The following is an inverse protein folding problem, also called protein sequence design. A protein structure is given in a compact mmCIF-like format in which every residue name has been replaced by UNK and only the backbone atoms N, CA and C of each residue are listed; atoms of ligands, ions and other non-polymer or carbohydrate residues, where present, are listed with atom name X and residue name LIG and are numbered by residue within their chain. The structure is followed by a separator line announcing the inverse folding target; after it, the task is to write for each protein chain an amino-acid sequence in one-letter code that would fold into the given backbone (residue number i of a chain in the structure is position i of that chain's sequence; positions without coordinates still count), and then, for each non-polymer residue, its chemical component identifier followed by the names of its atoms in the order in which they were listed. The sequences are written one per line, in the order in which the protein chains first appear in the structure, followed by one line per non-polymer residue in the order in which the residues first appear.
data_IF_586687989168
#
_entry.id   IF_586687989168
#
_cell.length_a   1.000
_cell.length_b   1.000
_cell.length_c   1.000
_cell.angle_alpha   90.00
_cell.angle_beta   90.00
_cell.angle_gamma   90.00
#
_symmetry.space_group_name_H-M   'P 1'
#
loop_
_entity.id
_entity.type
_entity.pdbx_description
1 polymer ?
#
# COMPACT_ATOMS: atom_id res chain seq x y z
N UNK A 1 11.03 1.06 8.79
CA UNK A 1 10.21 0.11 9.02
C UNK A 1 10.33 0.86 11.02
N UNK A 2 9.52 1.35 11.64
CA UNK A 2 10.03 1.39 12.87
C UNK A 2 10.48 0.39 13.58
N UNK A 3 11.35 0.28 14.45
CA UNK A 3 12.32 -0.51 15.30
C UNK A 3 12.97 0.07 16.59
N UNK A 4 12.58 -0.52 17.41
CA UNK A 4 13.31 0.59 18.72
C UNK A 4 13.63 -1.32 18.88
N UNK A 5 15.18 -1.02 20.28
CA UNK A 5 15.85 -1.32 20.86
C UNK A 5 15.53 -1.44 22.67
N UNK A 6 15.35 -1.71 23.31
CA UNK A 6 14.86 -1.83 24.87
C UNK A 6 15.05 -2.89 25.67
N UNK A 7 15.52 -2.09 26.97
CA UNK A 7 16.10 -3.02 27.98
C UNK A 7 15.05 -3.07 28.92
N UNK A 8 14.53 -4.24 29.52
CA UNK A 8 13.82 -4.82 30.75
C UNK A 8 14.69 -5.90 31.69
N UNK A 9 13.77 -6.06 32.76
CA UNK A 9 14.26 -6.99 33.88
C UNK A 9 13.96 -8.24 33.24
N UNK A 10 13.15 -8.12 32.66
CA UNK A 10 12.65 -9.35 31.35
C UNK A 10 12.24 -9.36 29.97
N UNK A 11 12.11 -10.05 29.44
CA UNK A 11 11.77 -9.79 27.74
C UNK A 11 10.21 -9.75 28.07
N UNK A 12 9.57 -9.80 28.65
CA UNK A 12 8.24 -9.18 28.92
C UNK A 12 7.74 -7.80 29.34
N UNK A 13 8.78 -7.19 30.24
CA UNK A 13 8.62 -6.20 30.51
C UNK A 13 9.07 -5.01 29.61
N UNK A 14 10.41 -5.58 29.11
CA UNK A 14 11.05 -4.99 27.64
C UNK A 14 9.96 -4.39 26.68
N UNK A 15 9.04 -5.97 26.73
CA UNK A 15 8.12 -5.88 25.22
C UNK A 15 6.89 -4.81 25.72
N UNK A 16 6.55 -5.08 26.66
CA UNK A 16 5.49 -3.90 27.25
C UNK A 16 5.93 -2.35 26.88
N UNK A 17 7.26 -1.83 27.49
CA UNK A 17 7.64 -1.08 27.42
C UNK A 17 8.06 -0.44 25.91
N UNK A 18 8.16 -1.25 25.17
CA UNK A 18 8.60 -0.93 23.73
C UNK A 18 6.71 -1.08 22.83
N UNK A 19 6.08 -1.53 23.18
CA UNK A 19 4.51 -1.29 22.85
C UNK A 19 3.86 -0.02 23.17
N UNK A 20 4.18 0.43 24.36
CA UNK A 20 3.57 1.48 25.32
C UNK A 20 4.50 2.85 24.26
N UNK A 21 5.84 3.16 23.99
CA UNK A 21 6.59 3.87 23.64
C UNK A 21 6.25 4.06 21.79
N UNK A 22 6.02 2.73 21.23
CA UNK A 22 5.67 2.55 19.68
C UNK A 22 3.84 3.12 19.08
N UNK A 23 2.98 2.87 20.35
CA UNK A 23 1.85 2.63 20.22
C UNK A 23 1.16 2.00 19.89
N UNK A 24 1.53 0.88 19.65
CA UNK A 24 0.74 -0.60 18.77
C UNK A 24 0.71 -1.40 19.82
N UNK A 25 -0.03 -3.00 19.64
CA UNK A 25 -0.61 -3.40 19.85
C UNK A 25 0.38 -5.09 19.65
N UNK A 26 0.64 -5.95 20.79
CA UNK A 26 1.80 -6.90 19.95
C UNK A 26 1.54 -7.79 19.00
N UNK A 27 0.25 -8.11 18.64
CA UNK A 27 0.38 -8.73 16.63
C UNK A 27 0.62 -8.05 15.95
N UNK A 28 0.98 -6.50 16.13
CA UNK A 28 1.46 -5.78 15.00
C UNK A 28 2.88 -5.42 15.09
N UNK A 29 3.65 -6.22 16.08
CA UNK A 29 5.16 -5.89 15.55
C UNK A 29 5.73 -7.32 16.25
N UNK A 30 7.21 -7.53 15.80
CA UNK A 30 8.07 -8.68 15.55
C UNK A 30 8.85 -8.21 16.68
N UNK A 31 9.16 -9.30 17.75
CA UNK A 31 10.15 -9.54 18.55
C UNK A 31 11.50 -10.28 18.36
N UNK A 32 12.65 -10.31 18.41
CA UNK A 32 13.90 -10.56 18.28
C UNK A 32 14.70 -10.24 19.54
N UNK A 33 15.01 -11.24 20.52
CA UNK A 33 15.41 -11.48 21.34
C UNK A 33 17.30 -11.16 21.55
N UNK A 34 17.40 -10.35 21.89
CA UNK A 34 18.98 -9.98 21.69
C UNK A 34 19.66 -10.52 22.60
N UNK A 35 19.37 -10.46 23.82
CA UNK A 35 20.14 -10.98 25.42
C UNK A 35 18.58 -11.13 26.06
N UNK A 36 18.22 -12.40 26.69
CA UNK A 36 17.40 -13.03 27.58
C UNK A 36 17.71 -12.28 28.76
N UNK A 37 18.84 -11.99 29.47
CA UNK A 37 18.76 -11.13 30.36
C UNK A 37 19.21 -12.20 31.92
N UNK A 38 19.39 -12.07 33.00
CA UNK A 38 19.94 -13.15 33.88
C UNK A 38 19.48 -12.29 35.01
N UNK A 39 18.69 -13.37 36.22
CA UNK A 39 17.89 -12.74 37.43
C UNK A 39 19.24 -12.54 38.10
N UNK A 40 20.55 -12.91 38.21
CA UNK A 40 21.81 -13.42 39.27
C UNK A 40 21.31 -13.89 40.46
N UNK A 41 22.36 -13.77 41.08
CA UNK A 41 22.35 -14.65 42.61
C UNK A 41 21.43 -13.70 43.37
N UNK A 42 20.38 -14.07 44.50
CA UNK A 42 19.40 -13.53 45.38
C UNK A 42 19.07 -12.07 44.20
N UNK A 43 18.48 -12.09 42.86
CA UNK A 43 18.22 -10.71 42.31
C UNK A 43 18.66 -10.26 42.66
N UNK A 44 19.75 -10.05 42.73
CA UNK A 44 20.75 -8.73 43.46
C UNK A 44 22.21 -8.36 42.92
N UNK A 45 22.78 -9.70 42.59
CA UNK A 45 24.45 -9.59 42.14
C UNK A 45 24.36 -9.99 40.44
N UNK A 46 25.02 -9.46 39.88
CA UNK A 46 25.08 -9.98 38.07
C UNK A 46 24.00 -10.37 37.73
N UNK A 47 23.22 -9.44 38.10
CA UNK A 47 21.68 -9.54 37.32
C UNK A 47 21.91 -8.92 35.66
N UNK A 48 21.87 -9.07 34.89
CA UNK A 48 22.08 -8.35 33.66
C UNK A 48 20.38 -8.40 32.73
N UNK A 49 20.00 -7.32 32.45
CA UNK A 49 19.06 -6.80 31.71
C UNK A 49 18.64 -7.89 30.57
N UNK A 50 17.34 -8.03 30.47
CA UNK A 50 16.79 -8.57 28.98
C UNK A 50 17.21 -7.46 28.22
N UNK A 51 16.99 -7.58 26.52
CA UNK A 51 17.00 -6.65 25.88
C UNK A 51 17.17 -7.50 24.39
N UNK A 52 15.92 -6.57 24.13
CA UNK A 52 14.86 -7.20 22.78
C UNK A 52 14.73 -6.19 21.62
N UNK A 53 14.70 -6.35 20.91
CA UNK A 53 14.52 -5.49 19.49
C UNK A 53 13.11 -5.47 19.04
N UNK A 54 12.41 -5.09 18.80
CA UNK A 54 10.59 -4.46 18.56
C UNK A 54 10.58 -3.92 17.21
N UNK A 55 9.92 -4.78 15.91
CA UNK A 55 9.82 -4.08 14.86
C UNK A 55 8.66 -3.61 14.28
N UNK A 56 7.98 -2.84 14.22
CA UNK A 56 6.71 -2.50 13.56
C UNK A 56 6.55 -3.39 12.30
N UNK A 57 5.70 -4.43 12.61
CA UNK A 57 4.57 -5.10 11.23
C UNK A 57 4.88 -4.24 9.94
N UNK A 58 4.59 -4.21 9.19
CA UNK A 58 4.42 -3.76 7.83
C UNK A 58 3.23 -4.09 7.14
N UNK A 59 2.12 -3.23 7.45
CA UNK A 59 0.93 -3.88 7.01
C UNK A 59 0.27 -2.82 5.75
N UNK A 60 0.76 -3.02 4.77
CA UNK A 60 0.31 -2.23 3.49
C UNK A 60 -1.05 -2.23 3.07
N UNK A 61 -1.70 -3.36 3.14
CA UNK A 61 -2.87 -3.22 3.22
C UNK A 61 -3.80 -1.94 4.03
N UNK A 62 -3.71 -1.45 5.21
CA UNK A 62 -3.98 -1.01 5.94
C UNK A 62 -3.63 1.01 5.68
N UNK A 63 -2.49 1.23 5.36
CA UNK A 63 -1.84 2.51 5.33
C UNK A 63 -2.31 2.61 3.75
N UNK A 64 -2.76 1.62 2.51
CA UNK A 64 -3.54 1.75 1.45
C UNK A 64 -4.87 2.32 1.85
N UNK A 65 -5.26 1.48 2.66
CA UNK A 65 -7.06 1.89 2.71
C UNK A 65 -6.88 2.99 3.48
N UNK A 66 -6.03 3.60 4.40
CA UNK A 66 -5.88 5.06 5.48
C UNK A 66 -5.89 6.12 4.03
N UNK A 67 -5.16 5.62 3.28
CA UNK A 67 -4.62 6.86 2.35
C UNK A 67 -5.80 7.01 1.53
N UNK A 68 -6.36 5.98 1.17
CA UNK A 68 -7.12 6.59 -0.37
C UNK A 68 -8.58 6.68 0.40
N UNK A 69 -8.97 6.48 1.92
CA UNK A 69 -10.06 6.70 2.28
C UNK A 69 -9.74 8.44 2.47
N UNK A 70 -8.81 8.55 2.87
CA UNK A 70 -8.48 10.18 3.47
C UNK A 70 -8.64 11.04 1.80
N UNK A 71 -7.93 10.66 0.91
CA UNK A 71 -7.82 10.90 0.09
C UNK A 71 -9.67 11.27 -1.34
N UNK A 72 -10.38 10.19 -0.79
CA UNK A 72 -11.65 9.84 -1.58
C UNK A 72 -12.63 11.10 -1.12
N UNK A 73 -12.19 11.15 0.54
CA UNK A 73 -13.16 11.60 0.88
C UNK A 73 -13.23 13.21 0.85
N UNK A 74 -11.63 13.39 0.97
CA UNK A 74 -11.13 14.94 0.19
C UNK A 74 -12.19 15.59 -0.91
N UNK A 75 -12.37 14.27 -2.31
CA UNK A 75 -12.84 14.15 -3.47
C UNK A 75 -14.35 14.30 -3.28
N UNK A 76 -14.87 13.98 -2.09
CA UNK A 76 -16.20 13.52 -2.00
C UNK A 76 -16.86 12.15 -2.68
N UNK A 77 -16.02 11.56 -2.55
CA UNK A 77 -16.59 10.34 -3.07
C UNK A 77 -16.76 9.08 -2.01
N UNK A 78 -18.05 8.99 -1.34
CA UNK A 78 -17.79 7.71 -0.67
C UNK A 78 -17.87 6.35 -1.55
N UNK A 79 -16.81 5.59 -1.16
CA UNK A 79 -16.60 4.17 -1.55
C UNK A 79 -15.92 3.22 -0.58
N UNK A 80 -16.29 1.77 -1.39
CA UNK A 80 -15.63 0.76 -0.70
C UNK A 80 -14.52 0.57 -1.26
N UNK A 81 -13.44 -0.02 -0.52
CA UNK A 81 -12.31 -0.39 -0.82
C UNK A 81 -11.85 -2.12 -0.93
N UNK A 82 -11.71 -2.81 -1.83
CA UNK A 82 -11.62 -4.19 -1.42
C UNK A 82 -10.22 -4.38 -1.64
N UNK A 83 -9.28 -4.62 -1.14
CA UNK A 83 -8.29 -5.14 -0.49
C UNK A 83 -7.69 -6.08 -0.60
N UNK A 84 -6.93 -6.93 -1.44
CA UNK A 84 -6.39 -8.15 -1.75
C UNK A 84 -4.92 -8.06 -1.50
N UNK A 85 -3.93 -8.88 -0.69
CA UNK A 85 -2.41 -8.63 -1.08
C UNK A 85 -2.15 -10.42 -1.34
N UNK A 86 -1.52 -10.56 -2.25
CA UNK A 86 -1.45 -12.07 -2.24
C UNK A 86 0.45 -11.83 -3.40
N UNK A 87 0.91 -12.81 -2.98
CA UNK A 87 2.31 -12.56 -3.76
C UNK A 87 3.14 -11.40 -3.96
N UNK A 88 3.09 -10.63 -3.02
CA UNK A 88 4.21 -8.78 -3.34
C UNK A 88 2.74 -8.12 -4.33
N UNK A 89 1.97 -8.50 -4.47
CA UNK A 89 0.96 -7.44 -5.18
C UNK A 89 -0.31 -7.11 -4.40
N UNK A 90 -0.64 -5.85 -4.11
CA UNK A 90 -1.54 -5.27 -3.69
C UNK A 90 -2.90 -4.77 -4.69
N UNK A 91 -3.52 -5.57 -4.51
CA UNK A 91 -4.78 -5.28 -5.40
C UNK A 91 -5.72 -4.70 -4.91
N UNK A 92 -6.29 -3.92 -5.51
CA UNK A 92 -7.02 -2.65 -4.96
C UNK A 92 -8.18 -2.35 -5.68
N UNK A 93 -9.80 -2.46 -5.60
CA UNK A 93 -10.82 -2.42 -6.35
C UNK A 93 -11.60 -1.05 -5.58
N UNK A 94 -11.83 -0.24 -5.92
CA UNK A 94 -12.62 0.93 -5.72
C UNK A 94 -14.32 0.56 -6.25
N UNK A 95 -15.16 1.01 -5.18
CA UNK A 95 -16.89 0.51 -5.88
C UNK A 95 -17.28 1.88 -5.00
N UNK A 96 -18.51 2.48 -6.21
CA UNK A 96 -19.23 3.12 -4.96
C UNK A 96 -20.08 4.04 -5.79
N UNK A 97 -20.41 5.32 -5.93
CA UNK A 97 -20.96 6.29 -6.22
C UNK A 97 -19.97 7.55 -6.42
N UNK A 98 -20.30 7.86 -7.93
CA UNK A 98 -19.29 9.04 -8.68
C UNK A 98 -18.29 8.05 -9.07
N UNK A 99 -17.96 7.07 -9.45
CA UNK A 99 -16.63 6.49 -9.61
C UNK A 99 -15.95 7.11 -10.77
N UNK A 100 -16.34 7.89 -12.05
CA UNK A 100 -16.59 8.78 -12.61
C UNK A 100 -14.99 9.81 -12.54
N UNK A 101 -15.03 10.20 -11.20
CA UNK A 101 -14.12 11.01 -10.51
C UNK A 101 -12.87 10.39 -9.93
N UNK A 102 -13.24 8.94 -9.56
CA UNK A 102 -12.31 8.37 -9.29
C UNK A 102 -11.16 7.85 -10.65
N UNK A 103 -12.03 7.73 -11.83
CA UNK A 103 -11.12 7.29 -13.02
C UNK A 103 -10.70 8.59 -13.46
N UNK A 104 -11.02 9.62 -13.66
CA UNK A 104 -10.94 10.79 -14.21
C UNK A 104 -11.01 11.06 -16.12
N UNK A 105 -10.30 12.09 -16.73
CA UNK A 105 -10.66 11.97 -18.00
C UNK A 105 -9.23 10.81 -18.38
N UNK A 106 -10.16 9.88 -19.19
CA UNK A 106 -9.13 8.16 -19.68
C UNK A 106 -8.45 7.94 -18.63
N UNK A 107 -8.40 7.78 -17.75
CA UNK A 107 -8.40 6.84 -16.00
C UNK A 107 -6.81 7.33 -15.72
N UNK A 108 -6.74 9.02 -15.93
CA UNK A 108 -5.33 9.53 -15.32
C UNK A 108 -5.47 10.05 -13.68
N UNK A 109 -6.95 10.23 -13.30
CA UNK A 109 -6.70 10.21 -12.12
C UNK A 109 -7.00 8.56 -11.42
N UNK A 110 -7.33 7.46 -11.86
CA UNK A 110 -6.99 6.48 -11.47
C UNK A 110 -5.67 5.95 -11.04
N UNK A 111 -5.08 6.67 -12.32
CA UNK A 111 -3.11 5.86 -12.26
C UNK A 111 -2.49 6.79 -11.57
N UNK A 112 -2.70 8.36 -11.10
CA UNK A 112 -2.58 8.77 -10.07
C UNK A 112 -2.53 8.34 -8.70
N UNK A 113 -3.79 8.53 -8.43
CA UNK A 113 -4.16 7.24 -7.22
C UNK A 113 -2.96 6.02 -7.01
N UNK A 114 -3.17 5.23 -8.14
CA UNK A 114 -2.12 3.92 -8.24
C UNK A 114 -1.14 4.38 -7.68
N UNK A 115 -0.73 5.03 -8.28
CA UNK A 115 0.89 5.53 -8.50
C UNK A 115 0.93 6.07 -6.84
N UNK A 116 0.28 7.34 -6.49
CA UNK A 116 0.28 8.08 -4.82
C UNK A 116 0.36 6.52 -3.56
N UNK A 117 -0.81 5.89 -3.90
CA UNK A 117 -0.81 4.45 -3.28
C UNK A 117 0.32 3.77 -3.14
N UNK A 118 1.26 3.45 -4.40
CA UNK A 118 2.37 2.72 -4.17
C UNK A 118 3.34 3.53 -3.64
N UNK A 119 3.82 4.74 -3.78
CA UNK A 119 4.59 5.74 -3.16
C UNK A 119 4.61 5.25 -1.35
N UNK A 120 3.12 6.05 -0.84
CA UNK A 120 2.74 5.50 0.49
C UNK A 120 3.16 4.33 0.91
N UNK A 121 2.84 3.32 0.43
CA UNK A 121 3.19 1.77 0.95
C UNK A 121 4.32 1.22 0.81
N UNK A 122 5.52 1.91 -0.09
CA UNK A 122 6.73 1.56 -0.20
C UNK A 122 7.38 2.26 0.47
N UNK A 123 6.59 3.12 1.15
CA UNK A 123 7.67 4.98 2.13
C UNK A 123 8.45 3.87 3.05
N UNK A 124 9.88 3.86 3.03
CA UNK A 124 10.92 3.44 4.04
C UNK A 124 11.08 1.97 4.04
N UNK A 125 10.41 1.42 2.71
CA UNK A 125 10.47 -0.23 3.01
C UNK A 125 11.44 -0.62 1.50
N UNK A 126 12.86 -0.54 1.11
CA UNK A 126 13.31 -0.61 0.00
C UNK A 126 13.95 -2.16 -0.53
N UNK A 127 13.86 -2.45 0.70
CA UNK A 127 13.80 -4.36 0.59
C UNK A 127 12.57 -5.45 0.64
N UNK A 128 11.75 -4.46 0.27
CA UNK A 128 10.33 -5.03 -0.51
C UNK A 128 9.67 -4.51 -0.69
N UNK A 129 9.27 -4.44 -1.92
CA UNK A 129 8.44 -3.51 -2.80
C UNK A 129 6.99 -3.99 -2.77
N UNK A 130 6.11 -3.54 -2.64
CA UNK A 130 4.86 -4.15 -3.09
C UNK A 130 4.73 -3.39 -4.11
N UNK A 131 3.87 -4.30 -5.09
CA UNK A 131 3.24 -3.89 -6.66
C UNK A 131 1.82 -3.67 -5.81
N UNK A 132 1.19 -1.97 -6.26
CA UNK A 132 0.19 -1.77 -6.42
C UNK A 132 -0.74 -1.91 -7.88
N UNK A 133 -1.59 -2.74 -7.46
CA UNK A 133 -2.72 -2.70 -8.85
C UNK A 133 -4.18 -2.09 -7.93
N UNK A 134 -5.01 -0.69 -8.92
CA UNK A 134 -5.82 -0.24 -8.61
C UNK A 134 -6.57 -0.05 -9.86
N UNK A 135 -8.20 -0.28 -9.49
CA UNK A 135 -8.90 -0.16 -10.75
C UNK A 135 -10.60 -0.04 -9.86
N UNK A 136 -11.15 0.55 -10.27
CA UNK A 136 -12.78 0.83 -10.12
C UNK A 136 -13.72 0.10 -11.73
N UNK A 137 -14.77 -0.64 -11.10
CA UNK A 137 -15.91 -1.14 -12.14
C UNK A 137 -14.66 -1.86 -13.40
N UNK A 138 -14.26 -2.07 -13.09
CA UNK A 138 -13.76 -2.99 -14.68
C UNK A 138 -12.82 -1.58 -15.64
N UNK A 139 -12.91 -0.53 -15.45
CA UNK A 139 -12.16 0.84 -16.31
C UNK A 139 -11.34 -0.07 -16.71
N UNK A 140 -9.97 -0.61 -16.42
CA UNK A 140 -8.89 -0.84 -17.31
C UNK A 140 -9.23 -1.27 -17.81
N UNK A 141 -10.19 -2.59 -18.20
CA UNK A 141 -10.59 -3.71 -19.46
C UNK A 141 -11.41 -2.60 -20.34
N UNK A 142 -12.42 -2.57 -19.57
CA UNK A 142 -13.37 -1.49 -20.61
C UNK A 142 -13.00 -0.10 -21.23
N UNK A 143 -11.68 0.07 -21.15
CA UNK A 143 -10.70 1.15 -21.88
C UNK A 143 -10.47 0.53 -22.64
N UNK A 144 -9.41 -0.35 -22.36
CA UNK A 144 -8.72 -1.64 -23.38
C UNK A 144 -9.82 -1.40 -24.58
N UNK A 145 -11.23 -2.38 -24.31
CA UNK A 145 -11.92 -2.70 -25.74
C UNK A 145 -12.14 -1.24 -26.41
N UNK A 146 -12.28 -0.50 -25.53
CA UNK A 146 -12.78 1.11 -26.55
C UNK A 146 -11.68 1.30 -27.53
N UNK A 147 -10.36 1.71 -26.95
CA UNK A 147 -9.23 2.05 -27.56
C UNK A 147 -9.16 0.82 -28.68
N UNK A 148 -9.16 -0.73 -28.71
CA UNK A 148 -9.04 -1.60 -29.91
C UNK A 148 -10.25 -1.27 -30.69
N UNK A 149 -11.32 -0.87 -30.63
CA UNK A 149 -12.43 -0.85 -31.12
C UNK A 149 -12.19 0.89 -32.20
N UNK A 150 -11.94 2.05 -31.63
CA UNK A 150 -11.11 2.84 -31.63
C UNK A 150 -10.22 2.99 -32.98
N UNK A 151 -8.79 1.78 -32.78
CA UNK A 151 -8.11 1.78 -33.53
C UNK A 151 -8.50 1.17 -34.47
N UNK A 152 -9.50 0.01 -34.38
CA UNK A 152 -10.04 -0.86 -35.75
C UNK A 152 -10.92 0.79 -36.70
N UNK A 153 -11.64 0.80 -36.08
CA UNK A 153 -12.34 2.12 -36.84
C UNK A 153 -11.73 3.01 -38.18
N UNK A 154 -10.24 3.39 -37.18
CA UNK A 154 -9.67 4.56 -37.36
C UNK A 154 -8.91 3.50 -38.35
N UNK A 155 -8.15 2.29 -38.40
CA UNK A 155 -7.67 1.75 -39.41
C UNK A 155 -8.35 1.66 -40.79
N UNK A 156 -9.63 1.02 -40.76
CA UNK A 156 -10.74 1.11 -41.84
C UNK A 156 -10.70 2.44 -42.41
N UNK A 157 -10.85 3.69 -41.92
CA UNK A 157 -11.03 5.12 -42.39
C UNK A 157 -9.78 5.35 -43.07
N UNK A 158 -8.68 4.96 -42.13
CA UNK A 158 -7.44 5.39 -43.17
C UNK A 158 -7.37 4.59 -44.46
N UNK A 159 -7.24 3.07 -44.24
CA UNK A 159 -7.32 2.46 -45.80
C UNK A 159 -8.40 2.82 -47.11
N UNK A 160 -9.52 3.30 -46.74
CA UNK A 160 -10.54 3.87 -47.42
C UNK A 160 -10.11 5.06 -47.77
N UNK A 161 -9.48 6.36 -47.54
CA UNK A 161 -9.37 7.18 -47.81
C UNK A 161 -8.45 7.73 -47.96
N UNK A 162 -7.06 7.01 -47.52
CA UNK A 162 -5.53 6.95 -47.67
C UNK A 162 -5.20 8.30 -47.61
N UNK A 163 -5.70 8.67 -46.61
CA UNK A 163 -5.33 10.11 -45.45
C UNK A 163 -4.89 9.74 -44.15
N UNK A 164 -3.51 10.51 -44.04
CA UNK A 164 -2.94 10.09 -42.68
C UNK A 164 -3.90 10.87 -41.30
N UNK A 165 -4.76 10.14 -40.33
CA UNK A 165 -5.27 10.67 -39.50
C UNK A 165 -4.36 10.69 -38.04
N UNK A 166 -4.12 11.94 -37.52
CA UNK A 166 -3.32 12.10 -36.46
C UNK A 166 -4.49 11.48 -35.29
N UNK A 167 -4.34 10.61 -34.33
CA UNK A 167 -4.68 10.42 -32.81
C UNK A 167 -4.40 11.54 -31.78
N UNK A 168 -5.12 11.81 -30.88
CA UNK A 168 -4.68 12.40 -29.50
C UNK A 168 -3.52 11.97 -29.26
N UNK A 169 -2.68 12.30 -28.49
CA UNK A 169 -1.77 11.52 -27.47
C UNK A 169 -2.12 10.54 -26.14
N UNK A 170 -1.67 9.94 -26.22
CA UNK A 170 -2.13 8.84 -24.52
C UNK A 170 -1.40 8.75 -23.96
N UNK A 171 -0.88 8.62 -22.76
CA UNK A 171 -0.26 7.54 -21.73
C UNK A 171 0.06 6.79 -22.13
N UNK A 172 1.04 6.13 -22.37
CA UNK A 172 1.50 4.84 -22.59
C UNK A 172 1.46 3.41 -21.46
N UNK A 173 0.77 4.35 -20.82
CA UNK A 173 0.45 2.56 -19.34
C UNK A 173 -0.58 2.64 -19.83
#
# INVERSE_FOLDING_TARGET
MKTIEVNGRTVDEALETALKELKVDKDKVTVEIIDEGSRGFLNLIGAKPARIKVTVKRNAAEDAKVFLHDVLEVMGVNAKLDIKEEKGILSINISGDKMGLVIGYRGETLDSLQYLTSLVINKNHEDEYIRVSLDTENYRQKREETLKRLANKIAYKVRKSGKILKLEPMNPY
#
